data_IF_973454080610
#
_entry.id   IF_973454080610
#
_cell.length_a   1.000
_cell.length_b   1.000
_cell.length_c   1.000
_cell.angle_alpha   90.00
_cell.angle_beta   90.00
_cell.angle_gamma   90.00
#
_symmetry.space_group_name_H-M   'P 1'
#
loop_
_entity.id
_entity.type
_entity.pdbx_description
1 polymer ?
#
# COMPACT_ATOMS: atom_id res chain seq x y z
N UNK A 1 -12.81 -4.85 -22.81
CA UNK A 1 -13.86 -3.24 -22.84
C UNK A 1 -13.20 -2.56 -23.76
N UNK A 2 -11.99 -3.13 -24.26
CA UNK A 2 -11.73 -1.90 -25.25
C UNK A 2 -10.69 -2.78 -26.38
N UNK A 3 -12.10 -3.31 -27.03
CA UNK A 3 -11.51 -4.64 -28.07
C UNK A 3 -10.55 -3.94 -29.40
N UNK A 4 -9.31 -4.74 -29.48
CA UNK A 4 -8.57 -4.70 -30.96
C UNK A 4 -9.25 -4.23 -31.82
N UNK A 5 -9.23 -3.31 -32.86
CA UNK A 5 -10.18 -3.15 -34.27
C UNK A 5 -10.28 -4.15 -35.14
N UNK A 6 -9.17 -5.19 -35.26
CA UNK A 6 -9.07 -6.20 -36.17
C UNK A 6 -9.84 -6.99 -35.67
N UNK A 7 -10.93 -7.37 -34.22
CA UNK A 7 -11.80 -7.89 -33.52
C UNK A 7 -13.25 -7.37 -34.11
N UNK A 8 -13.35 -6.31 -34.59
CA UNK A 8 -14.87 -5.74 -34.68
C UNK A 8 -15.21 -6.52 -36.14
N UNK A 9 -16.39 -7.09 -35.93
CA UNK A 9 -16.88 -7.67 -36.95
C UNK A 9 -16.45 -8.76 -37.66
N UNK A 10 -15.66 -9.52 -36.44
CA UNK A 10 -15.35 -10.61 -36.70
C UNK A 10 -16.55 -11.91 -36.43
N UNK A 11 -16.86 -12.64 -37.78
CA UNK A 11 -17.92 -13.77 -36.93
C UNK A 11 -17.45 -14.85 -36.04
N UNK A 12 -18.72 -14.52 -34.95
CA UNK A 12 -18.59 -15.15 -33.85
C UNK A 12 -18.25 -14.11 -32.69
N UNK A 13 -17.16 -13.00 -32.53
CA UNK A 13 -16.74 -12.28 -31.79
C UNK A 13 -18.12 -11.30 -31.78
N UNK A 14 -18.36 -11.15 -29.96
CA UNK A 14 -19.25 -10.30 -29.54
C UNK A 14 -18.51 -9.24 -28.66
N UNK A 15 -18.67 -7.90 -28.97
CA UNK A 15 -17.75 -7.09 -28.11
C UNK A 15 -18.39 -5.76 -27.41
N UNK A 16 -18.60 -6.37 -26.15
CA UNK A 16 -19.64 -5.46 -25.56
C UNK A 16 -18.78 -4.22 -24.58
N UNK A 17 -19.97 -2.88 -24.18
CA UNK A 17 -18.98 -2.59 -23.55
C UNK A 17 -18.74 -2.72 -22.36
N UNK A 18 -17.69 -1.83 -21.28
CA UNK A 18 -17.46 -2.05 -19.86
C UNK A 18 -18.32 -1.95 -19.27
N UNK A 19 -19.63 -2.89 -18.92
CA UNK A 19 -20.65 -3.33 -18.47
C UNK A 19 -20.58 -4.10 -16.89
N UNK A 20 -19.84 -4.59 -16.94
CA UNK A 20 -19.18 -5.45 -15.27
C UNK A 20 -19.60 -4.77 -14.11
N UNK A 21 -19.39 -3.05 -13.82
CA UNK A 21 -20.21 -3.21 -12.42
C UNK A 21 -21.12 -2.17 -12.65
N UNK A 22 -21.94 -2.21 -13.82
CA UNK A 22 -23.32 -1.45 -14.29
C UNK A 22 -24.44 -2.11 -13.88
N UNK A 23 -24.34 -2.61 -12.29
CA UNK A 23 -25.98 -3.11 -12.13
C UNK A 23 -26.02 -3.20 -10.40
N UNK A 24 -26.76 -2.48 -10.29
CA UNK A 24 -27.04 -1.92 -8.63
C UNK A 24 -26.71 -2.62 -7.70
N UNK A 25 -26.60 -3.97 -7.62
CA UNK A 25 -25.92 -4.59 -6.82
C UNK A 25 -24.08 -4.37 -7.07
N UNK A 26 -23.72 -4.77 -8.06
CA UNK A 26 -22.11 -4.56 -8.35
C UNK A 26 -21.47 -3.32 -8.14
N UNK A 27 -22.46 -1.86 -8.18
CA UNK A 27 -22.45 -0.46 -7.90
C UNK A 27 -21.92 -0.43 -6.01
N UNK A 28 -23.63 -1.16 -5.35
CA UNK A 28 -23.18 -1.26 -4.38
C UNK A 28 -22.15 -2.09 -3.33
N UNK A 29 -21.66 -3.06 -4.15
CA UNK A 29 -20.67 -4.03 -3.55
C UNK A 29 -19.40 -3.40 -3.87
N UNK A 30 -19.30 -2.38 -5.17
CA UNK A 30 -18.15 -1.93 -5.17
C UNK A 30 -17.82 -0.73 -4.37
N UNK A 31 -18.45 0.07 -4.09
CA UNK A 31 -18.98 0.89 -2.90
C UNK A 31 -18.30 1.00 -1.78
N UNK A 32 -19.03 -0.56 -1.05
CA UNK A 32 -18.60 -1.20 -0.26
C UNK A 32 -17.40 -1.84 0.32
N UNK A 33 -17.02 -2.12 -0.87
CA UNK A 33 -15.46 -2.37 -0.79
C UNK A 33 -14.47 -1.49 -0.57
N UNK A 34 -14.75 -0.65 -1.92
CA UNK A 34 -13.65 0.14 -1.46
C UNK A 34 -13.64 1.14 -0.45
N UNK A 35 -14.74 1.10 0.18
CA UNK A 35 -15.08 2.02 1.26
C UNK A 35 -14.18 0.91 2.65
N UNK A 36 -14.42 -0.10 2.93
CA UNK A 36 -14.05 -1.06 3.57
C UNK A 36 -11.99 -1.20 3.48
N UNK A 37 -11.75 -1.04 2.22
CA UNK A 37 -10.17 -1.31 2.05
C UNK A 37 -9.42 0.04 2.26
N UNK A 38 -10.19 1.03 1.85
CA UNK A 38 -10.07 2.69 2.57
C UNK A 38 -9.63 2.66 3.58
N UNK A 39 -11.08 2.11 4.63
CA UNK A 39 -10.74 2.36 5.98
C UNK A 39 -9.58 1.47 6.31
N UNK A 40 -9.39 -0.09 5.94
CA UNK A 40 -8.24 -0.56 6.48
C UNK A 40 -6.81 0.14 6.35
N UNK A 41 -6.48 0.91 5.20
CA UNK A 41 -5.29 1.44 5.01
C UNK A 41 -5.14 2.64 5.93
N UNK A 42 -6.26 3.33 5.68
CA UNK A 42 -6.06 4.21 7.22
C UNK A 42 -6.16 3.98 8.67
N UNK A 43 -7.08 2.75 8.69
CA UNK A 43 -6.53 2.37 10.20
C UNK A 43 -5.23 1.77 10.79
N UNK A 44 -5.08 0.77 9.39
CA UNK A 44 -4.23 -0.26 10.07
C UNK A 44 -3.09 -0.33 9.11
N UNK A 45 -3.25 0.32 7.99
CA UNK A 45 -1.88 0.53 6.81
C UNK A 45 -2.50 -0.34 5.98
N UNK A 46 -2.85 -1.70 5.83
CA UNK A 46 -2.84 -2.64 4.59
C UNK A 46 -3.50 -2.19 3.41
N UNK A 47 -3.30 -2.39 2.72
CA UNK A 47 -3.34 -2.34 1.12
C UNK A 47 -3.38 -3.61 0.33
N UNK A 48 -4.74 -3.60 -0.53
CA UNK A 48 -5.45 -4.42 -0.67
C UNK A 48 -6.23 -3.99 -2.68
N UNK A 49 -6.08 -4.59 -3.41
CA UNK A 49 -6.40 -4.41 -4.54
C UNK A 49 -5.55 -3.03 -5.12
N UNK A 50 -4.93 -2.82 -4.31
CA UNK A 50 -4.33 -1.45 -5.58
C UNK A 50 -3.78 -1.43 -6.38
N UNK A 51 -4.01 -0.36 -7.48
CA UNK A 51 -3.45 -0.66 -8.70
C UNK A 51 -2.20 -0.05 -9.20
N UNK A 52 -1.33 0.42 -7.92
CA UNK A 52 -0.23 0.75 -8.38
C UNK A 52 0.47 0.44 -7.39
N UNK A 53 -0.04 0.21 -5.71
CA UNK A 53 0.98 -0.33 -4.36
C UNK A 53 0.99 -1.89 -4.89
N UNK A 54 1.74 -2.96 -4.13
CA UNK A 54 1.77 -3.88 -3.60
C UNK A 54 0.78 -4.42 -2.80
N UNK A 55 0.21 -5.53 -2.41
CA UNK A 55 -0.78 -5.74 -1.81
C UNK A 55 0.32 -6.56 -0.37
N UNK A 56 -0.17 -5.27 0.71
CA UNK A 56 0.54 -5.59 2.10
C UNK A 56 -0.22 -5.69 3.33
N UNK A 57 -0.58 -6.72 3.67
CA UNK A 57 -1.37 -7.01 5.06
C UNK A 57 -0.37 -7.45 5.75
N UNK A 58 -0.60 -7.19 7.28
CA UNK A 58 0.05 -7.57 8.58
C UNK A 58 -0.90 -7.06 9.77
N UNK A 59 -1.35 -8.23 10.43
CA UNK A 59 -2.30 -8.23 11.60
C UNK A 59 -1.25 -7.40 12.60
N UNK A 60 -2.57 -6.10 13.43
CA UNK A 60 -1.55 -5.38 14.05
C UNK A 60 -1.38 -6.50 15.47
N UNK A 61 0.20 -5.98 16.08
CA UNK A 61 0.43 -6.65 17.55
C UNK A 61 0.57 -5.38 18.68
N UNK A 62 0.61 -4.54 18.34
CA UNK A 62 0.25 -3.63 19.71
C UNK A 62 1.37 -2.39 19.15
N UNK A 63 1.69 -1.78 19.94
CA UNK A 63 2.76 -0.69 19.83
C UNK A 63 2.40 0.62 18.68
N UNK A 64 2.99 1.13 18.28
CA UNK A 64 2.89 2.07 16.63
C UNK A 64 3.56 1.46 15.70
N UNK A 65 2.75 1.49 15.08
CA UNK A 65 2.58 1.02 13.30
C UNK A 65 3.50 1.96 12.24
N UNK A 66 4.59 1.91 11.51
CA UNK A 66 5.29 2.97 10.88
C UNK A 66 4.58 2.26 9.42
N UNK A 67 4.48 3.33 8.36
CA UNK A 67 3.81 2.76 7.12
C UNK A 67 4.89 3.84 6.39
N UNK A 68 5.68 2.57 5.38
CA UNK A 68 6.39 4.20 4.63
C UNK A 68 6.26 3.06 3.03
N UNK A 69 5.78 4.61 2.59
CA UNK A 69 6.29 4.55 0.63
C UNK A 69 7.68 4.88 0.44
N UNK A 70 8.50 4.11 -0.67
CA UNK A 70 9.86 4.32 -0.62
C UNK A 70 9.97 4.19 -2.24
N UNK A 71 11.14 4.47 -2.79
CA UNK A 71 11.27 3.82 -3.92
C UNK A 71 11.96 2.73 -3.95
N UNK A 72 11.84 1.97 -4.27
CA UNK A 72 12.49 0.36 -4.17
C UNK A 72 13.67 -0.09 -4.79
N UNK A 73 14.45 1.03 -4.13
CA UNK A 73 16.05 0.87 -4.25
C UNK A 73 16.91 -0.19 -3.21
N UNK A 74 18.40 -0.31 -3.40
CA UNK A 74 19.30 -0.85 -2.40
C UNK A 74 19.49 0.08 -1.03
N UNK A 75 19.42 -0.61 -0.31
CA UNK A 75 20.00 0.20 0.74
C UNK A 75 18.71 1.35 1.38
N UNK A 76 17.53 1.28 0.97
CA UNK A 76 16.19 1.90 1.59
C UNK A 76 15.60 1.30 2.87
N UNK A 77 15.56 0.21 3.29
CA UNK A 77 15.60 -0.51 4.05
C UNK A 77 16.34 -0.66 5.43
N UNK A 78 18.11 -0.70 4.98
CA UNK A 78 19.04 -0.07 5.95
C UNK A 78 18.63 1.19 6.75
N UNK A 79 18.54 2.51 5.47
CA UNK A 79 18.38 3.96 6.53
C UNK A 79 17.23 4.20 6.93
N UNK A 80 16.00 3.44 6.80
CA UNK A 80 14.64 3.22 7.69
C UNK A 80 15.06 2.35 9.07
N UNK A 81 15.16 1.51 9.13
CA UNK A 81 16.24 0.41 9.83
C UNK A 81 17.15 1.17 10.98
N UNK A 82 17.90 1.96 10.28
CA UNK A 82 18.65 2.68 10.99
C UNK A 82 18.72 3.68 11.57
N UNK A 83 17.33 4.27 11.15
CA UNK A 83 16.74 5.10 11.96
C UNK A 83 15.97 4.77 13.29
N UNK A 84 15.40 4.08 13.16
CA UNK A 84 15.02 2.90 14.23
C UNK A 84 15.84 2.94 14.86
N UNK A 85 16.96 1.75 14.78
CA UNK A 85 17.89 1.75 15.77
C UNK A 85 18.69 3.43 16.53
N UNK A 86 18.82 4.21 16.05
CA UNK A 86 19.26 5.61 16.15
C UNK A 86 18.33 5.89 17.50
N UNK A 87 16.89 5.90 17.48
CA UNK A 87 15.55 6.32 18.05
C UNK A 87 15.44 5.47 19.02
N UNK A 88 16.42 4.18 19.57
CA UNK A 88 16.17 2.93 20.62
C UNK A 88 15.02 2.55 20.26
N UNK A 89 14.07 2.39 19.42
CA UNK A 89 13.12 1.70 18.80
C UNK A 89 13.45 -0.16 18.58
N UNK A 90 12.34 -0.86 19.25
CA UNK A 90 12.16 -2.15 18.53
C UNK A 90 11.28 -2.74 17.65
N UNK A 91 11.75 -3.36 16.83
CA UNK A 91 10.89 -3.75 15.59
C UNK A 91 10.36 -4.85 16.15
N UNK A 92 9.06 -5.29 16.33
CA UNK A 92 7.94 -6.37 16.43
C UNK A 92 7.80 -7.62 15.36
N UNK A 93 7.42 -6.69 14.43
CA UNK A 93 7.17 -6.73 13.15
C UNK A 93 7.44 -6.26 11.88
N UNK A 94 8.02 -6.95 10.78
CA UNK A 94 8.04 -6.14 9.67
C UNK A 94 7.87 -6.92 8.11
N UNK A 95 7.10 -6.21 7.47
CA UNK A 95 6.62 -6.38 5.98
C UNK A 95 7.41 -5.55 5.28
N UNK A 96 7.84 -5.72 4.06
CA UNK A 96 8.25 -4.93 2.48
C UNK A 96 7.92 -5.65 1.60
N UNK A 97 7.23 -4.88 0.71
CA UNK A 97 7.02 -5.42 -0.39
C UNK A 97 6.73 -4.38 -1.79
N UNK A 98 7.65 -5.02 -2.82
CA UNK A 98 8.10 -4.49 -3.91
C UNK A 98 7.05 -4.39 -4.98
N UNK A 99 6.60 -3.47 -5.98
CA UNK A 99 6.00 -3.27 -6.78
C UNK A 99 6.80 -2.31 -8.25
N UNK A 100 7.66 -2.92 -8.62
CA UNK A 100 7.94 -2.28 -9.92
C UNK A 100 9.41 -1.27 -8.72
N UNK A 101 9.09 -0.05 -9.43
CA UNK A 101 10.13 1.28 -9.03
C UNK A 101 9.58 1.74 -7.57
N UNK A 102 8.46 1.18 -6.71
CA UNK A 102 7.94 1.23 -5.88
C UNK A 102 8.16 0.15 -4.63
N UNK A 103 8.14 0.62 -3.29
CA UNK A 103 8.03 -0.60 -2.13
C UNK A 103 7.03 -0.08 -1.24
N UNK A 104 6.96 -0.80 -0.28
CA UNK A 104 5.44 -0.65 0.75
C UNK A 104 6.15 -0.95 1.95
N UNK A 105 6.34 -0.65 3.26
CA UNK A 105 7.12 -1.13 4.22
C UNK A 105 6.74 -0.78 5.25
N UNK A 106 5.70 -1.76 6.28
CA UNK A 106 4.75 -1.50 7.39
C UNK A 106 6.10 -2.33 8.81
N UNK A 107 6.25 -1.38 9.41
CA UNK A 107 6.62 -2.18 10.48
C UNK A 107 5.92 -1.72 12.12
N UNK A 108 5.60 -2.23 12.87
CA UNK A 108 5.06 -2.63 14.32
C UNK A 108 6.51 -2.23 15.30
N UNK A 109 6.32 -1.16 15.92
CA UNK A 109 7.83 -0.90 16.95
C UNK A 109 6.94 -0.73 18.02
N UNK A 110 8.13 -1.03 19.26
CA UNK A 110 7.60 -0.81 20.71
C UNK A 110 8.84 0.15 20.77
N UNK A 111 8.52 1.01 22.12
CA UNK A 111 9.51 1.81 23.08
C UNK A 111 8.75 3.57 22.92
N UNK A 112 9.50 4.52 22.87
CA UNK A 112 9.13 5.85 22.50
C UNK A 112 9.34 6.34 21.37
N UNK A 113 8.08 6.89 20.46
CA UNK A 113 7.96 7.39 19.62
C UNK A 113 7.46 8.56 19.10
N UNK A 114 9.00 9.65 19.32
CA UNK A 114 8.76 10.58 19.48
C UNK A 114 8.33 11.54 18.09
N UNK A 115 7.77 13.12 18.20
CA UNK A 115 7.23 13.66 16.89
C UNK A 115 7.68 13.91 15.85
N UNK A 116 9.66 13.57 16.09
CA UNK A 116 10.73 14.05 15.03
C UNK A 116 10.82 12.76 14.45
N UNK A 117 10.12 11.85 14.77
CA UNK A 117 10.79 10.45 13.98
C UNK A 117 10.22 10.34 12.47
N UNK A 118 8.85 11.12 12.48
CA UNK A 118 7.89 11.45 10.93
C UNK A 118 9.12 11.91 9.85
N UNK A 119 9.27 13.23 11.02
CA UNK A 119 10.60 14.35 9.58
C UNK A 119 11.33 13.45 9.09
N UNK A 120 12.25 12.52 9.94
CA UNK A 120 13.57 12.06 9.89
C UNK A 120 13.31 10.84 9.04
N UNK A 121 12.23 9.93 8.76
CA UNK A 121 11.98 9.17 8.00
C UNK A 121 11.80 9.88 6.82
N UNK A 122 11.07 10.77 6.58
CA UNK A 122 10.69 11.60 5.57
C UNK A 122 11.60 12.08 4.84
N UNK A 123 12.60 12.44 6.05
CA UNK A 123 14.03 12.73 5.32
C UNK A 123 14.56 11.93 4.25
N UNK A 124 14.55 10.81 4.37
CA UNK A 124 15.29 9.77 3.84
C UNK A 124 15.04 9.72 2.09
N UNK A 125 16.20 9.97 1.31
CA UNK A 125 16.05 10.45 0.13
C UNK A 125 15.07 9.25 -1.02
N UNK A 126 15.05 8.05 -0.48
CA UNK A 126 13.76 7.35 -1.05
C UNK A 126 12.30 7.41 -0.60
N UNK A 127 12.46 8.02 0.25
CA UNK A 127 10.93 8.09 1.45
C UNK A 127 9.96 8.77 0.68
N UNK A 128 8.98 8.41 -0.14
CA UNK A 128 7.92 9.22 -0.83
C UNK A 128 7.22 9.58 0.30
N UNK A 129 6.47 9.09 1.10
CA UNK A 129 5.35 8.94 1.64
C UNK A 129 5.70 8.28 3.51
N UNK A 130 5.20 8.84 4.61
CA UNK A 130 5.71 8.15 5.88
C UNK A 130 4.24 8.72 6.81
N UNK A 131 4.06 7.39 7.58
CA UNK A 131 2.67 7.24 8.37
C UNK A 131 2.77 6.61 9.77
N UNK A 132 2.06 7.00 10.95
CA UNK A 132 2.75 6.68 12.33
C UNK A 132 1.04 6.26 12.40
N UNK A 133 0.73 5.32 13.00
CA UNK A 133 -0.67 4.54 13.18
C UNK A 133 -0.53 4.46 14.78
#
# INVERSE_FOLDING_TARGET
DFPAEELLGVKGVYCTPHLGASTPESETNCAVMAANELSDYLKNGNITHSVNLPDVSQPRVGGKRICIIHRNEPGAISAITGILTAANLNIENMVNKGRKNVAYTMLDVTGNVDAGLTAQLSGIDTAIRVRIL
#
